data_IF_220079861579
#
_entry.id   IF_220079861579
#
_cell.length_a   1.000
_cell.length_b   1.000
_cell.length_c   1.000
_cell.angle_alpha   90.00
_cell.angle_beta   90.00
_cell.angle_gamma   90.00
#
_symmetry.space_group_name_H-M   'P 1'
#
loop_
_entity.id
_entity.type
_entity.pdbx_description
1 polymer ?
#
# COMPACT_ATOMS: atom_id res chain seq x y z
N UNK A 1 -17.84 24.37 -5.29
CA UNK A 1 -17.46 23.28 -6.10
C UNK A 1 -17.71 22.43 -4.60
N UNK A 2 -17.64 20.83 -4.53
CA UNK A 2 -17.75 19.69 -3.69
C UNK A 2 -15.39 19.87 -3.40
N UNK A 3 -14.81 19.97 -4.49
CA UNK A 3 -14.01 19.90 -4.54
C UNK A 3 -12.96 21.14 -3.52
N UNK A 4 -13.26 21.82 -3.38
CA UNK A 4 -12.87 23.14 -2.78
C UNK A 4 -13.23 23.24 -1.05
N UNK A 5 -14.08 22.34 -0.55
CA UNK A 5 -14.22 21.81 0.76
C UNK A 5 -13.72 20.75 1.29
N UNK A 6 -12.78 19.84 0.35
CA UNK A 6 -12.28 18.63 0.76
C UNK A 6 -10.92 19.21 1.15
N UNK A 7 -10.95 18.66 2.27
CA UNK A 7 -9.17 18.62 2.49
C UNK A 7 -8.57 17.30 2.46
N UNK A 8 -7.33 17.10 1.77
CA UNK A 8 -6.79 16.01 1.30
C UNK A 8 -4.96 15.78 2.56
N UNK A 9 -4.64 14.37 2.84
CA UNK A 9 -3.57 14.79 3.49
C UNK A 9 -2.95 13.44 2.89
N UNK A 10 -2.21 14.00 2.23
CA UNK A 10 -0.91 13.49 1.43
C UNK A 10 0.58 13.06 2.22
N UNK A 11 1.23 11.81 1.84
CA UNK A 11 2.67 12.20 2.07
C UNK A 11 2.99 12.98 1.48
N UNK A 12 4.60 13.39 1.39
CA UNK A 12 5.56 14.17 1.02
C UNK A 12 5.49 13.46 -0.49
N UNK A 13 6.05 12.50 -0.52
CA UNK A 13 6.29 11.27 -1.41
C UNK A 13 5.40 11.65 -2.26
N UNK A 14 4.07 10.92 -2.29
CA UNK A 14 2.54 11.26 -3.24
C UNK A 14 2.29 12.42 -3.77
N UNK A 15 2.51 13.64 -2.83
CA UNK A 15 2.23 14.87 -3.42
C UNK A 15 3.11 15.52 -4.38
N UNK A 16 4.22 15.31 -4.67
CA UNK A 16 5.61 15.36 -5.66
C UNK A 16 5.29 15.04 -6.64
N UNK A 17 4.95 13.15 -6.80
CA UNK A 17 4.63 12.63 -7.72
C UNK A 17 3.88 12.74 -9.22
N UNK A 18 4.12 12.10 -10.05
CA UNK A 18 3.88 12.17 -11.27
C UNK A 18 2.71 11.28 -11.15
N UNK A 19 2.66 10.32 -10.48
CA UNK A 19 1.96 9.21 -10.37
C UNK A 19 1.05 9.70 -8.91
N UNK A 20 0.97 10.64 -8.29
CA UNK A 20 0.25 11.01 -7.35
C UNK A 20 -0.33 12.01 -7.34
N UNK A 21 -0.21 13.06 -6.44
CA UNK A 21 -1.15 14.43 -6.47
C UNK A 21 -0.71 15.43 -7.52
N UNK A 22 0.57 15.08 -8.23
CA UNK A 22 0.67 16.08 -9.79
C UNK A 22 -0.30 15.20 -10.91
N UNK A 23 -0.76 14.10 -10.91
CA UNK A 23 -0.83 13.36 -11.57
C UNK A 23 -3.03 13.11 -11.54
N UNK A 24 -3.26 13.34 -10.13
CA UNK A 24 -4.67 13.56 -9.90
C UNK A 24 -4.97 14.56 -10.57
N UNK A 25 -4.38 16.02 -10.47
CA UNK A 25 -4.35 17.35 -11.02
C UNK A 25 -4.91 16.97 -12.50
N UNK A 26 -3.48 16.57 -13.18
CA UNK A 26 -3.18 16.84 -14.50
C UNK A 26 -4.39 15.74 -15.04
N UNK A 27 -4.55 14.29 -14.72
CA UNK A 27 -5.56 13.66 -15.17
C UNK A 27 -6.74 13.43 -15.09
N UNK A 28 -7.19 13.97 -13.52
CA UNK A 28 -8.62 14.12 -12.97
C UNK A 28 -8.88 15.68 -12.84
N UNK A 29 -8.00 16.44 -12.98
CA UNK A 29 -8.42 18.15 -12.66
C UNK A 29 -8.98 18.35 -11.03
N UNK A 30 -8.67 17.35 -10.27
CA UNK A 30 -8.45 17.55 -8.88
C UNK A 30 -7.58 18.67 -8.45
N UNK A 31 -8.43 19.66 -7.86
CA UNK A 31 -7.35 21.07 -7.09
C UNK A 31 -7.81 21.00 -5.60
N UNK A 32 -7.45 19.71 -4.79
CA UNK A 32 -7.25 19.86 -3.22
C UNK A 32 -6.70 20.66 -2.60
N UNK A 33 -7.14 20.73 -1.48
CA UNK A 33 -6.77 21.68 0.08
C UNK A 33 -6.06 20.94 0.31
N UNK A 34 -4.39 20.14 0.17
CA UNK A 34 -3.40 20.07 0.42
C UNK A 34 -2.33 20.00 1.72
N UNK A 35 -2.57 19.43 2.96
CA UNK A 35 -1.73 19.25 4.10
C UNK A 35 -0.90 17.79 3.63
N UNK A 36 0.42 18.45 3.53
CA UNK A 36 1.68 16.86 3.48
C UNK A 36 1.66 16.64 4.97
N UNK A 37 1.64 15.09 5.23
CA UNK A 37 2.14 14.75 6.78
C UNK A 37 2.71 13.57 6.44
N UNK A 38 3.42 12.97 7.45
CA UNK A 38 4.11 11.31 7.98
C UNK A 38 3.27 10.30 7.64
N UNK A 39 3.14 9.20 6.49
CA UNK A 39 2.74 8.12 6.86
C UNK A 39 1.87 7.85 7.77
N UNK A 40 2.66 7.41 8.92
CA UNK A 40 1.82 7.40 10.11
C UNK A 40 0.77 8.30 10.60
N UNK A 41 0.56 9.21 10.62
CA UNK A 41 -0.37 10.28 10.82
C UNK A 41 -1.92 10.51 9.83
N UNK A 42 -1.86 10.40 8.94
CA UNK A 42 -2.61 9.75 7.54
C UNK A 42 -4.17 9.55 8.02
N UNK A 43 -3.77 8.35 8.75
CA UNK A 43 -4.65 7.87 9.07
C UNK A 43 -5.72 8.07 10.52
N UNK A 44 -4.98 8.91 11.27
CA UNK A 44 -5.65 9.41 12.26
C UNK A 44 -6.32 10.50 11.78
N UNK A 45 -5.58 10.92 11.13
CA UNK A 45 -6.24 12.69 10.86
C UNK A 45 -7.61 12.25 10.10
N UNK A 46 -7.86 11.41 8.96
CA UNK A 46 -8.99 10.80 7.96
C UNK A 46 -9.57 10.56 9.30
N UNK A 47 -9.29 9.64 10.57
CA UNK A 47 -10.58 8.89 11.27
C UNK A 47 -10.89 10.22 12.23
N UNK A 48 -10.23 11.22 12.54
CA UNK A 48 -10.44 12.23 13.37
C UNK A 48 -11.70 13.32 12.52
N UNK A 49 -11.95 13.13 11.16
CA UNK A 49 -12.50 14.17 9.96
C UNK A 49 -11.24 14.99 10.11
N UNK A 50 -10.27 15.47 10.17
CA UNK A 50 -9.26 16.65 10.31
C UNK A 50 -9.31 16.69 8.43
N UNK A 51 -9.12 15.47 7.51
CA UNK A 51 -9.18 15.58 5.91
C UNK A 51 -10.50 14.42 5.66
N UNK A 52 -10.55 14.37 4.43
CA UNK A 52 -11.74 13.40 4.02
C UNK A 52 -10.83 12.95 3.12
N UNK A 53 -9.50 13.21 2.33
CA UNK A 53 -8.61 11.80 1.30
C UNK A 53 -7.87 11.69 1.99
N UNK A 54 -7.56 10.58 1.74
CA UNK A 54 -5.36 10.36 2.02
C UNK A 54 -4.90 9.51 0.32
N UNK A 55 -3.84 9.52 0.36
CA UNK A 55 -3.29 8.23 -0.25
C UNK A 55 -2.99 7.19 0.47
N UNK A 56 -3.05 6.37 0.07
CA UNK A 56 -3.03 4.80 0.37
C UNK A 56 -2.34 3.51 -0.42
N UNK A 57 -1.90 2.24 0.49
CA UNK A 57 -1.66 1.42 -0.57
C UNK A 57 -3.08 0.26 -0.53
N UNK A 58 -3.47 -0.52 -1.72
CA UNK A 58 -4.37 -1.37 -1.25
C UNK A 58 -4.46 -2.07 0.08
N UNK A 59 -3.01 -2.81 0.35
CA UNK A 59 -2.68 -3.57 1.39
C UNK A 59 -2.67 -3.04 2.95
N UNK A 60 -2.97 -1.90 2.52
CA UNK A 60 -2.95 -0.76 3.96
C UNK A 60 -4.33 -1.56 5.42
N UNK A 61 -3.62 -2.16 5.82
CA UNK A 61 -5.27 -2.70 7.12
C UNK A 61 -5.71 -1.46 7.87
N UNK A 62 -5.08 -0.12 7.56
CA UNK A 62 -5.79 0.98 8.19
C UNK A 62 -7.46 1.74 7.73
N UNK A 63 -7.48 0.40 6.21
CA UNK A 63 -8.73 0.44 5.26
C UNK A 63 -9.34 -0.30 5.82
N UNK A 64 -9.29 -1.21 6.20
CA UNK A 64 -10.61 -2.11 7.25
C UNK A 64 -10.69 -1.64 8.35
N UNK A 65 -9.73 -0.80 9.41
CA UNK A 65 -9.54 -0.82 10.58
C UNK A 65 -10.71 0.31 10.50
N UNK A 66 -10.62 1.27 9.63
CA UNK A 66 -11.64 2.63 9.64
C UNK A 66 -12.42 2.70 8.64
N UNK A 67 -12.96 1.40 8.15
CA UNK A 67 -13.84 1.29 7.21
C UNK A 67 -14.21 2.80 6.30
N UNK A 68 -12.47 2.84 5.65
CA UNK A 68 -12.30 3.73 4.86
C UNK A 68 -12.74 3.27 3.39
N UNK A 69 -13.56 4.34 2.29
CA UNK A 69 -13.72 3.96 0.88
C UNK A 69 -12.37 3.42 -0.15
N UNK A 70 -12.46 3.26 -0.83
CA UNK A 70 -11.09 3.27 -1.98
C UNK A 70 -11.68 3.49 -3.00
N UNK A 71 -11.25 4.65 -3.43
CA UNK A 71 -11.80 5.26 -4.75
C UNK A 71 -11.14 4.34 -5.81
N UNK A 72 -11.91 4.10 -7.12
CA UNK A 72 -11.46 3.40 -8.90
C UNK A 72 -10.63 4.33 -9.11
N UNK A 73 -9.57 4.02 -9.40
CA UNK A 73 -8.69 4.32 -10.27
C UNK A 73 -9.63 4.52 -12.09
N UNK A 74 -10.52 4.69 -12.72
CA UNK A 74 -10.89 4.91 -13.76
C UNK A 74 -10.04 5.29 -14.93
N UNK A 75 -9.30 5.79 -14.84
CA UNK A 75 -8.59 6.69 -16.02
C UNK A 75 -6.70 6.05 -15.97
N UNK A 76 -6.45 5.15 -14.90
CA UNK A 76 -5.56 4.22 -14.96
C UNK A 76 -4.36 4.88 -14.72
N UNK A 77 -4.69 6.02 -14.10
CA UNK A 77 -3.25 7.19 -13.52
C UNK A 77 -2.24 6.33 -12.60
N UNK A 78 -2.80 5.22 -11.94
CA UNK A 78 -1.72 4.42 -10.61
C UNK A 78 -0.70 3.66 -11.41
N UNK A 79 0.58 3.11 -11.77
CA UNK A 79 1.01 2.17 -12.55
C UNK A 79 0.57 0.53 -11.37
N UNK A 80 0.57 -0.62 -11.68
CA UNK A 80 0.07 -1.60 -10.74
C UNK A 80 1.76 -1.78 -9.53
N UNK A 81 1.38 -1.47 -8.43
CA UNK A 81 2.79 -1.79 -7.46
C UNK A 81 2.39 -2.99 -6.86
N UNK A 82 3.67 -4.04 -7.34
CA UNK A 82 3.96 -5.49 -6.77
C UNK A 82 5.19 -5.29 -6.01
N UNK A 83 5.32 -5.96 -4.48
CA UNK A 83 6.54 -6.52 -3.85
C UNK A 83 6.99 -7.04 -4.99
N UNK A 84 8.83 -6.53 -4.92
CA UNK A 84 9.81 -7.66 -5.49
C UNK A 84 11.14 -7.68 -4.67
N UNK A 85 11.41 -9.08 -4.55
CA UNK A 85 12.55 -8.21 -3.93
C UNK A 85 13.68 -7.75 -4.45
N UNK A 86 14.39 -6.67 -4.29
CA UNK A 86 15.77 -6.11 -4.49
C UNK A 86 16.99 -6.39 -3.72
N UNK A 87 17.84 -7.01 -5.04
CA UNK A 87 19.25 -7.22 -4.84
C UNK A 87 20.16 -6.91 -5.66
N UNK A 88 21.52 -6.87 -5.24
CA UNK A 88 22.45 -6.37 -6.48
C UNK A 88 22.88 -7.27 -7.19
N UNK A 89 22.78 -7.52 -8.85
CA UNK A 89 23.00 -8.14 -9.61
C UNK A 89 24.43 -9.02 -9.81
N UNK A 90 25.57 -8.57 -9.01
CA UNK A 90 26.37 -9.75 -8.77
C UNK A 90 26.16 -10.55 -7.83
N UNK A 91 25.26 -10.36 -6.71
CA UNK A 91 25.09 -11.42 -6.00
C UNK A 91 24.28 -12.57 -6.67
N UNK A 92 23.12 -12.00 -7.71
CA UNK A 92 22.52 -12.74 -8.25
C UNK A 92 23.25 -14.15 -8.99
N UNK A 93 24.42 -13.21 -9.86
CA UNK A 93 25.23 -13.79 -10.58
C UNK A 93 26.25 -14.89 -9.55
N UNK A 94 26.59 -14.52 -8.39
CA UNK A 94 27.32 -15.42 -7.40
C UNK A 94 26.41 -16.86 -7.21
N UNK A 95 24.87 -16.16 -6.92
CA UNK A 95 23.96 -17.05 -6.67
C UNK A 95 22.88 -17.74 -7.12
N UNK A 96 22.63 -17.96 -8.51
CA UNK A 96 21.93 -17.71 -9.50
C UNK A 96 20.56 -18.94 -8.56
N UNK A 97 20.81 -19.50 -7.73
CA UNK A 97 19.94 -20.63 -6.83
C UNK A 97 18.84 -19.71 -6.51
N UNK A 98 19.27 -18.27 -6.41
CA UNK A 98 18.04 -17.39 -5.48
C UNK A 98 17.25 -17.33 -5.84
N UNK A 99 17.39 -17.35 -7.45
CA UNK A 99 16.20 -16.36 -8.42
C UNK A 99 15.56 -17.69 -8.22
N UNK A 100 15.19 -19.01 -8.34
CA UNK A 100 14.34 -20.11 -8.17
C UNK A 100 13.27 -20.16 -6.59
N UNK A 101 14.57 -19.52 -5.84
CA UNK A 101 14.40 -19.71 -4.14
C UNK A 101 13.00 -18.53 -3.94
N UNK A 102 13.74 -17.04 -4.76
CA UNK A 102 12.82 -16.24 -3.96
C UNK A 102 11.19 -15.96 -5.11
N UNK A 103 11.49 -16.57 -6.01
CA UNK A 103 10.24 -17.06 -7.17
C UNK A 103 9.25 -17.89 -6.65
N UNK A 104 9.52 -18.52 -5.88
CA UNK A 104 8.32 -19.43 -5.28
C UNK A 104 7.44 -18.77 -4.65
N UNK A 105 6.92 -17.57 -4.47
CA UNK A 105 6.24 -16.51 -3.63
C UNK A 105 5.24 -15.64 -4.97
N UNK A 106 5.81 -15.53 -6.29
CA UNK A 106 5.94 -15.33 -6.91
C UNK A 106 4.16 -15.36 -7.82
N UNK A 107 3.44 -14.31 -7.48
CA UNK A 107 1.83 -14.47 -7.86
C UNK A 107 1.23 -15.40 -7.14
N UNK A 108 1.97 -15.60 -5.67
CA UNK A 108 1.22 -16.40 -5.12
C UNK A 108 0.19 -15.71 -3.82
N UNK A 109 0.67 -14.01 -3.61
CA UNK A 109 -0.11 -13.86 -2.60
C UNK A 109 -0.66 -12.47 -3.12
N UNK A 110 -2.54 -12.60 -3.12
CA UNK A 110 -3.27 -11.55 -3.83
C UNK A 110 -2.92 -10.12 -2.62
N UNK A 111 -3.83 -9.21 -3.16
CA UNK A 111 -3.51 -7.80 -1.99
C UNK A 111 -4.55 -8.77 -1.21
N UNK A 112 -5.78 -9.10 -1.09
CA UNK A 112 -6.34 -9.26 -0.17
C UNK A 112 -5.98 -10.46 0.72
N UNK A 113 -5.32 -11.10 0.52
CA UNK A 113 -4.31 -12.02 1.55
C UNK A 113 -3.35 -11.19 2.24
N UNK A 114 -2.65 -10.38 1.37
CA UNK A 114 -1.72 -9.29 1.96
C UNK A 114 -2.58 -8.69 2.96
N UNK A 115 -3.57 -7.91 2.59
CA UNK A 115 -4.32 -6.75 3.61
C UNK A 115 -4.81 -7.17 4.77
N UNK A 116 -5.20 -8.61 4.77
CA UNK A 116 -5.62 -9.75 5.96
C UNK A 116 -3.99 -10.04 6.40
N UNK A 117 -2.97 -10.00 6.28
CA UNK A 117 -1.93 -10.31 6.87
C UNK A 117 -1.45 -9.22 7.74
N UNK A 118 -1.16 -8.12 6.79
CA UNK A 118 -1.17 -6.46 7.54
C UNK A 118 -2.10 -6.87 8.92
N UNK A 119 -3.70 -6.37 8.23
CA UNK A 119 -4.39 -6.45 9.68
C UNK A 119 -3.86 -7.15 10.68
N UNK A 120 -3.62 -8.40 10.62
CA UNK A 120 -3.38 -9.55 11.94
C UNK A 120 -1.97 -8.79 12.32
N UNK A 121 -1.13 -8.52 11.63
CA UNK A 121 -0.02 -7.59 12.73
C UNK A 121 -0.30 -6.55 12.86
N UNK A 122 -1.04 -5.37 12.13
CA UNK A 122 -0.93 -4.10 12.73
C UNK A 122 -2.30 -3.97 13.50
N UNK A 123 -3.11 -4.54 13.84
CA UNK A 123 -4.68 -4.39 14.64
C UNK A 123 -4.39 -5.29 15.65
N UNK A 124 -4.67 -6.61 15.26
CA UNK A 124 -4.69 -7.91 16.32
C UNK A 124 -3.44 -7.97 16.82
N UNK A 125 -2.30 -7.31 16.66
CA UNK A 125 -0.93 -7.29 17.60
C UNK A 125 -0.26 -8.68 17.32
N UNK A 126 0.07 -9.61 16.36
CA UNK A 126 -0.04 -10.50 16.00
C UNK A 126 1.87 -10.38 15.58
N UNK A 127 2.75 -11.50 16.00
CA UNK A 127 4.19 -11.41 15.56
C UNK A 127 3.70 -11.23 13.56
N UNK A 128 4.47 -10.19 12.67
CA UNK A 128 5.08 -10.45 11.35
C UNK A 128 5.28 -11.93 11.22
N UNK A 129 6.23 -12.71 11.90
CA UNK A 129 6.93 -13.78 12.50
C UNK A 129 5.78 -15.06 12.21
N UNK A 130 4.91 -15.16 13.09
CA UNK A 130 4.01 -16.04 12.96
C UNK A 130 2.74 -15.90 12.32
N UNK A 131 2.06 -14.81 11.56
CA UNK A 131 1.54 -14.74 10.64
C UNK A 131 2.02 -15.21 9.10
N UNK A 132 3.71 -14.88 9.62
CA UNK A 132 4.08 -15.42 7.83
C UNK A 132 4.00 -16.62 7.80
N UNK A 133 4.47 -17.39 9.19
CA UNK A 133 4.65 -18.75 9.09
C UNK A 133 3.26 -19.37 8.85
N UNK A 134 2.01 -19.63 9.74
CA UNK A 134 0.48 -19.69 9.62
C UNK A 134 0.72 -19.44 7.87
N UNK A 135 1.05 -18.36 7.22
CA UNK A 135 0.43 -18.38 5.51
C UNK A 135 1.72 -19.46 4.80
N UNK A 136 2.51 -19.58 5.22
CA UNK A 136 3.28 -20.11 4.44
C UNK A 136 3.00 -22.03 4.85
N UNK A 137 2.58 -22.03 5.68
CA UNK A 137 1.97 -23.61 6.67
C UNK A 137 0.89 -23.96 5.30
N UNK A 138 0.07 -23.06 5.56
CA UNK A 138 -1.59 -23.29 4.86
C UNK A 138 -1.38 -23.26 3.75
N UNK A 139 -0.62 -22.79 2.93
CA UNK A 139 -0.13 -22.90 1.35
C UNK A 139 0.81 -24.17 0.85
N UNK A 140 1.18 -24.57 1.94
CA UNK A 140 2.46 -26.14 2.15
C UNK A 140 3.61 -25.56 1.63
N UNK A 141 3.81 -24.85 2.11
CA UNK A 141 5.61 -24.29 1.50
C UNK A 141 6.13 -24.55 2.52
N UNK A 142 5.80 -24.85 3.86
CA UNK A 142 6.85 -24.98 5.15
C UNK A 142 6.05 -26.42 6.27
N UNK A 143 6.33 -26.83 6.77
CA UNK A 143 5.95 -27.92 7.80
C UNK A 143 5.87 -27.16 9.11
#
# INVERSE_FOLDING_TARGET
>A
KVEEQLKAGFTLEFNDREDGNRGLQKVYGLNLNVATMEPSLRYQAIKSGDIQITDAYSTDAEITRYDLVVLEDDKQLFPPYQGAPLMKEALLKQHPELEGVLNVLSGKITAEQMSRMNYEVGVEVKSAETVAREFLQSQGYIK
#
